data_IF_571064944025
#
_entry.id   IF_571064944025
#
_cell.length_a   1.000
_cell.length_b   1.000
_cell.length_c   1.000
_cell.angle_alpha   90.00
_cell.angle_beta   90.00
_cell.angle_gamma   90.00
#
_symmetry.space_group_name_H-M   'P 1'
#
loop_
_entity.id
_entity.type
_entity.pdbx_description
1 polymer ?
#
# COMPACT_ATOMS: atom_id res chain seq x y z
N UNK A 1 8.46 -7.42 -6.08
CA UNK A 1 7.64 -6.06 -6.01
C UNK A 1 6.60 -7.02 -5.32
N UNK A 2 6.07 -6.40 -3.78
CA UNK A 2 4.88 -7.67 -3.65
C UNK A 2 3.78 -6.38 -2.97
N UNK A 3 2.68 -6.73 -3.64
CA UNK A 3 1.41 -5.79 -3.39
C UNK A 3 0.75 -6.65 -2.23
N UNK A 4 0.32 -6.00 -1.13
CA UNK A 4 -0.85 -6.18 -0.18
C UNK A 4 -1.84 -5.47 0.09
N UNK A 5 -3.09 -5.52 0.10
CA UNK A 5 -4.30 -4.97 0.37
C UNK A 5 -4.75 -5.18 1.70
N UNK A 6 -4.97 -5.13 2.82
CA UNK A 6 -5.08 -5.34 4.10
C UNK A 6 -6.70 -4.77 4.43
N UNK A 7 -7.75 -5.34 4.72
CA UNK A 7 -9.40 -4.58 4.91
C UNK A 7 -9.89 -5.18 6.38
N UNK A 8 -10.81 -4.84 6.47
CA UNK A 8 -11.82 -5.38 7.66
C UNK A 8 -12.71 -5.68 7.08
N UNK A 9 -13.63 -6.54 7.51
CA UNK A 9 -14.69 -7.21 7.22
C UNK A 9 -15.24 -6.17 7.09
N UNK A 10 -16.67 -6.19 6.22
CA UNK A 10 -17.18 -5.06 6.03
C UNK A 10 -17.28 -3.60 5.47
N UNK A 11 -15.20 -3.65 4.98
CA UNK A 11 -15.24 -1.72 4.73
C UNK A 11 -15.76 -2.04 3.58
N UNK A 12 -16.46 -0.64 3.27
CA UNK A 12 -16.87 -0.44 2.42
C UNK A 12 -16.12 0.16 1.19
N UNK A 13 -14.83 0.89 1.40
CA UNK A 13 -13.45 1.21 0.83
C UNK A 13 -12.54 0.20 0.06
N UNK A 14 -12.85 -1.59 0.57
CA UNK A 14 -12.35 -2.77 -0.26
C UNK A 14 -11.86 -2.58 -1.37
N UNK A 15 -13.09 -2.48 -2.31
CA UNK A 15 -13.55 -2.71 -3.70
C UNK A 15 -12.65 -1.60 -4.44
N UNK A 16 -13.09 -0.28 -3.66
CA UNK A 16 -12.53 0.77 -4.28
C UNK A 16 -10.99 0.85 -4.17
N UNK A 17 -10.26 0.83 -3.17
CA UNK A 17 -8.68 0.52 -3.01
C UNK A 17 -8.36 -0.67 -3.63
N UNK A 18 -8.93 -1.33 -3.96
CA UNK A 18 -8.07 -2.39 -4.78
C UNK A 18 -8.40 -2.11 -6.28
N UNK A 19 -9.55 -1.58 -7.01
CA UNK A 19 -9.36 -1.13 -8.27
C UNK A 19 -8.06 0.05 -8.43
N UNK A 20 -8.21 0.92 -7.52
CA UNK A 20 -7.38 2.39 -7.49
C UNK A 20 -5.69 1.41 -7.62
N UNK A 21 -5.47 0.36 -6.73
CA UNK A 21 -3.97 -0.34 -6.71
C UNK A 21 -3.98 -0.96 -8.44
N UNK A 22 -5.14 -1.80 -8.67
CA UNK A 22 -4.92 -2.38 -10.10
C UNK A 22 -4.69 -1.41 -11.48
N UNK A 23 -5.82 -0.19 -11.40
CA UNK A 23 -5.37 1.11 -12.42
C UNK A 23 -4.16 1.57 -11.91
N UNK A 24 -3.56 1.72 -11.02
CA UNK A 24 -1.76 2.61 -10.87
C UNK A 24 -1.08 1.32 -11.35
N UNK A 25 -0.85 -0.22 -11.54
CA UNK A 25 0.02 -1.12 -11.94
C UNK A 25 -0.34 -0.91 -13.56
N UNK A 26 -1.65 -0.64 -13.87
CA UNK A 26 -1.85 -1.02 -15.55
C UNK A 26 -0.84 0.43 -15.78
N UNK A 27 -1.29 1.93 -15.37
CA UNK A 27 -0.75 3.17 -15.56
C UNK A 27 0.75 2.76 -15.57
N UNK A 28 1.60 2.39 -14.78
CA UNK A 28 2.89 1.91 -14.66
C UNK A 28 3.20 0.93 -16.32
N UNK A 29 2.49 -0.16 -16.44
CA UNK A 29 2.42 -1.35 -17.05
C UNK A 29 3.10 -2.50 -16.49
N UNK A 30 2.68 -2.38 -15.41
CA UNK A 30 3.33 -3.10 -14.37
C UNK A 30 2.27 -4.55 -14.05
N UNK A 31 2.28 -5.70 -15.38
CA UNK A 31 1.37 -6.98 -15.30
C UNK A 31 1.52 -7.93 -14.32
N UNK A 32 2.68 -8.43 -14.16
CA UNK A 32 3.15 -9.87 -13.68
C UNK A 32 3.26 -9.59 -11.85
N UNK A 33 2.44 -8.40 -11.44
CA UNK A 33 2.46 -8.09 -9.60
C UNK A 33 0.99 -8.89 -9.48
N UNK A 34 1.19 -9.52 -8.36
CA UNK A 34 -0.33 -10.38 -7.76
C UNK A 34 -0.49 -9.36 -6.64
N UNK A 35 -1.94 -8.29 -6.46
CA UNK A 35 -2.47 -8.34 -5.44
C UNK A 35 -2.89 -9.01 -4.43
N UNK A 36 -2.57 -9.15 -3.19
CA UNK A 36 -2.78 -10.43 -2.10
C UNK A 36 -3.90 -9.57 -1.29
N UNK A 37 -5.33 -9.81 -1.51
CA UNK A 37 -5.88 -9.38 -0.70
C UNK A 37 -6.14 -10.44 0.92
N UNK A 38 -5.78 -9.36 1.97
CA UNK A 38 -5.71 -9.67 3.06
C UNK A 38 -7.20 -9.37 4.04
N UNK A 39 -7.61 -9.98 4.58
CA UNK A 39 -8.69 -9.58 5.43
C UNK A 39 -8.64 -9.86 7.16
N UNK A 40 -8.19 -8.74 8.07
CA UNK A 40 -7.86 -8.72 9.05
C UNK A 40 -7.97 -7.73 10.14
N UNK A 41 -7.60 -7.69 11.39
CA UNK A 41 -8.06 -6.96 12.17
C UNK A 41 -7.27 -5.64 12.19
N UNK A 42 -6.64 -5.28 10.63
CA UNK A 42 -5.88 -3.78 10.39
C UNK A 42 -6.87 -2.64 9.87
N UNK A 43 -6.19 -1.91 10.22
CA UNK A 43 -6.60 -0.09 9.81
C UNK A 43 -7.39 -0.60 8.30
N UNK A 44 -8.44 -0.28 8.29
CA UNK A 44 -8.62 -0.42 6.99
C UNK A 44 -9.16 0.93 6.11
N UNK A 45 -8.88 1.06 4.83
CA UNK A 45 -8.14 0.21 3.65
C UNK A 45 -6.17 0.29 3.79
N UNK A 46 -5.45 -0.69 4.37
CA UNK A 46 -4.13 -0.24 4.11
C UNK A 46 -3.49 -1.26 2.59
N UNK A 47 -2.70 -0.46 2.37
CA UNK A 47 -2.28 -1.06 0.80
C UNK A 47 -0.96 -0.75 1.74
N UNK A 48 -0.18 -1.95 1.11
CA UNK A 48 0.77 -2.38 1.26
C UNK A 48 2.25 -2.66 -0.23
N UNK A 49 3.49 -1.98 0.15
CA UNK A 49 3.78 -1.88 -1.21
C UNK A 49 5.59 -2.62 -0.61
N UNK A 50 5.69 -3.54 -1.25
CA UNK A 50 6.77 -4.59 -0.23
C UNK A 50 7.04 -4.49 1.20
N UNK A 51 5.73 -4.76 1.65
CA UNK A 51 5.48 -4.58 3.13
C UNK A 51 5.44 -3.14 3.80
N UNK A 52 5.52 -1.88 3.02
CA UNK A 52 5.95 -0.63 3.64
C UNK A 52 4.18 -0.13 3.42
N UNK A 53 3.46 0.61 4.58
CA UNK A 53 1.91 0.87 4.17
C UNK A 53 2.46 2.71 3.21
N UNK A 54 1.51 2.71 2.54
CA UNK A 54 1.62 3.59 1.43
C UNK A 54 1.30 5.19 2.06
N UNK A 55 0.15 4.71 3.04
CA UNK A 55 -0.17 6.02 3.66
C UNK A 55 0.78 6.13 5.00
N UNK A 56 1.77 5.58 5.50
CA UNK A 56 2.76 5.59 6.69
C UNK A 56 4.33 4.63 6.27
N UNK A 57 4.33 5.37 5.03
CA UNK A 57 6.31 4.76 4.78
C UNK A 57 7.64 4.57 5.41
N UNK A 58 7.13 5.62 6.63
CA UNK A 58 7.80 5.63 8.00
C UNK A 58 7.55 5.08 9.15
N UNK A 59 6.22 4.56 9.39
CA UNK A 59 5.60 4.18 10.54
C UNK A 59 5.83 2.87 10.86
N UNK A 60 5.64 2.63 11.75
CA UNK A 60 4.50 0.97 12.32
C UNK A 60 3.42 1.08 11.99
N UNK A 61 2.92 -0.38 11.17
CA UNK A 61 1.24 -0.57 10.51
C UNK A 61 0.60 -0.50 12.40
N UNK A 62 -0.84 0.75 12.11
CA UNK A 62 -1.64 0.11 13.07
C UNK A 62 -2.46 -0.99 12.83
N UNK A 63 -2.50 -1.63 14.17
CA UNK A 63 -3.38 -2.85 13.70
C UNK A 63 -4.48 -2.77 14.92
N UNK A 64 -5.31 -1.49 14.23
CA UNK A 64 -6.56 -1.11 14.99
C UNK A 64 -7.62 -1.45 14.03
N UNK A 65 -8.85 -2.12 14.35
CA UNK A 65 -9.51 -2.44 13.63
C UNK A 65 -10.96 -1.62 13.26
N UNK A 66 -9.69 -0.60 12.84
CA UNK A 66 -11.05 0.80 12.44
C UNK A 66 -10.95 1.11 11.09
N UNK A 67 -11.67 1.79 10.42
CA UNK A 67 -12.19 1.89 9.08
C UNK A 67 -11.40 3.11 9.09
N UNK A 68 -10.54 3.66 8.33
CA UNK A 68 -9.53 4.86 7.97
C UNK A 68 -11.08 5.87 7.29
N UNK A 69 -11.08 6.79 8.18
CA UNK A 69 -11.78 8.16 6.77
C UNK A 69 -10.61 7.99 5.98
N UNK A 70 -9.52 8.82 6.11
CA UNK A 70 -8.36 9.13 5.35
C UNK A 70 -8.42 7.60 4.12
N UNK A 71 -8.80 7.77 3.27
CA UNK A 71 -7.94 6.57 2.10
C UNK A 71 -7.21 6.96 1.29
N UNK A 72 -6.41 6.17 0.70
CA UNK A 72 -5.45 5.74 0.03
C UNK A 72 -5.61 6.52 -1.74
N UNK A 73 -4.75 7.75 -1.73
CA UNK A 73 -5.26 8.53 -3.46
C UNK A 73 -4.15 7.80 -3.79
N UNK A 74 -4.40 8.13 -5.60
CA UNK A 74 -3.75 7.12 -6.69
C UNK A 74 -2.38 7.92 -6.35
N UNK A 75 -2.07 9.19 -6.46
CA UNK A 75 -0.97 9.71 -6.55
C UNK A 75 0.16 9.02 -5.36
N UNK A 76 -0.33 8.73 -4.06
CA UNK A 76 0.34 8.21 -2.89
C UNK A 76 0.71 6.25 -3.67
N UNK A 77 0.12 5.65 -4.12
CA UNK A 77 0.04 4.28 -4.44
C UNK A 77 0.81 4.15 -5.32
N UNK A 78 1.35 5.48 -6.56
CA UNK A 78 2.17 5.33 -7.72
C UNK A 78 3.49 5.69 -7.23
N UNK A 79 3.15 6.63 -6.22
CA UNK A 79 4.81 7.38 -5.43
C UNK A 79 4.84 6.01 -4.75
N UNK A 80 4.84 5.40 -4.09
CA UNK A 80 5.29 3.90 -3.53
C UNK A 80 5.36 3.01 -4.15
N UNK A 81 4.68 2.75 -5.60
CA UNK A 81 5.04 1.21 -6.09
C UNK A 81 6.63 1.84 -7.05
N UNK A 82 6.56 2.99 -7.46
CA UNK A 82 7.73 3.55 -8.31
C UNK A 82 8.97 3.92 -7.15
N UNK A 83 8.73 3.98 -5.97
CA UNK A 83 9.94 3.69 -5.39
C UNK A 83 10.09 2.72 -5.06
N UNK A 84 9.55 1.37 -4.79
CA UNK A 84 9.92 -0.33 -4.66
C UNK A 84 10.34 -0.54 -6.11
N UNK A 85 9.80 -0.25 -7.57
CA UNK A 85 10.62 -0.29 -8.34
C UNK A 85 11.72 0.28 -8.83
N UNK A 86 12.26 1.23 -8.17
CA UNK A 86 13.51 1.62 -7.91
C UNK A 86 14.03 1.26 -7.10
N UNK A 87 15.10 0.81 -6.92
CA UNK A 87 15.60 0.50 -5.87
C UNK A 87 17.26 1.13 -5.91
N UNK A 88 17.28 2.54 -5.28
CA UNK A 88 18.30 3.37 -5.88
C UNK A 88 17.40 4.42 -4.26
N UNK A 89 18.19 3.72 -2.96
CA UNK A 89 19.29 4.21 -2.22
C UNK A 89 19.05 3.20 -0.82
N UNK A 90 20.11 2.26 -0.63
CA UNK A 90 20.87 1.95 1.01
C UNK A 90 20.42 3.67 1.50
N UNK A 91 19.58 3.49 2.80
CA UNK A 91 19.53 4.27 3.99
C UNK A 91 21.14 4.29 3.81
N UNK A 92 21.58 5.89 3.74
CA UNK A 92 22.67 6.75 4.38
C UNK A 92 22.11 6.77 6.01
N UNK A 93 23.16 5.98 6.67
CA UNK A 93 22.87 5.94 7.80
C UNK A 93 24.14 7.40 8.24
N UNK A 94 23.47 8.16 9.15
CA UNK A 94 24.25 9.30 9.38
C UNK A 94 25.18 8.89 9.79
N UNK A 95 26.62 9.33 9.32
CA UNK A 95 27.83 9.61 10.18
C UNK A 95 28.32 10.30 11.39
N UNK A 96 28.70 9.49 11.81
CA UNK A 96 29.53 9.92 13.48
C UNK A 96 28.69 10.73 14.48
#
# INVERSE_FOLDING_TARGET
>A
MRIELRTSPGCPHADSARRLVSACLVDLGIDDVAIIEIVGQDASPTVLVDGLDVMRPEGTHLRDSVCRLDVPTPQRVLAAIRASGNPRTPRSSPPC
#
